data_IF_863922262456
#
_entry.id   IF_863922262456
#
_cell.length_a   1.000
_cell.length_b   1.000
_cell.length_c   1.000
_cell.angle_alpha   90.00
_cell.angle_beta   90.00
_cell.angle_gamma   90.00
#
_symmetry.space_group_name_H-M   'P 1'
#
loop_
_entity.id
_entity.type
_entity.pdbx_description
1 polymer ?
#
# COMPACT_ATOMS: atom_id res chain seq x y z
N UNK A 1 -13.07 13.73 -10.72
CA UNK A 1 -14.67 13.25 -10.17
C UNK A 1 -13.21 11.84 -9.73
N UNK A 2 -12.92 11.54 -8.65
CA UNK A 2 -12.27 10.68 -8.01
C UNK A 2 -12.23 9.27 -8.39
N UNK A 3 -11.69 8.05 -8.91
CA UNK A 3 -11.91 6.73 -8.81
C UNK A 3 -11.81 5.84 -7.54
N UNK A 4 -11.61 6.25 -6.48
CA UNK A 4 -12.18 6.22 -5.36
C UNK A 4 -12.80 6.46 -3.97
N UNK A 5 -14.27 6.77 -5.09
CA UNK A 5 -15.04 7.05 -4.02
C UNK A 5 -16.06 5.85 -3.57
N UNK A 6 -15.96 4.72 -4.15
CA UNK A 6 -16.18 4.03 -3.78
C UNK A 6 -15.43 2.47 -2.95
N UNK A 7 -15.57 2.57 -1.69
CA UNK A 7 -14.89 1.95 -0.20
C UNK A 7 -15.03 0.71 -1.11
N UNK A 8 -14.78 0.01 -2.45
CA UNK A 8 -14.47 -1.53 -1.96
C UNK A 8 -12.89 -1.37 -2.51
N UNK A 9 -12.02 -1.67 -2.07
CA UNK A 9 -10.64 -2.12 -2.70
C UNK A 9 -10.94 -3.62 -3.44
N UNK A 10 -10.39 -3.61 -5.00
CA UNK A 10 -10.61 -4.86 -5.62
C UNK A 10 -10.32 -6.02 -4.32
N UNK A 11 -10.64 -7.15 -4.80
CA UNK A 11 -10.16 -8.39 -4.13
C UNK A 11 -8.86 -8.65 -3.83
N UNK A 12 -7.50 -8.14 -4.88
CA UNK A 12 -6.60 -8.36 -4.79
C UNK A 12 -6.13 -7.34 -3.74
N UNK A 13 -6.02 -6.11 -3.93
CA UNK A 13 -5.86 -4.88 -2.63
C UNK A 13 -6.44 -5.17 -1.16
N UNK A 14 -7.64 -5.96 -1.13
CA UNK A 14 -8.58 -5.88 -0.30
C UNK A 14 -7.56 -7.11 0.65
N UNK A 15 -7.04 -8.28 -0.10
CA UNK A 15 -6.22 -9.46 0.50
C UNK A 15 -5.04 -9.25 0.83
N UNK A 16 -4.43 -7.83 0.09
CA UNK A 16 -2.95 -7.20 0.57
C UNK A 16 -2.86 -6.11 2.03
N UNK A 17 -3.82 -5.47 2.02
CA UNK A 17 -4.14 -4.73 3.16
C UNK A 17 -4.38 -6.06 4.44
N UNK A 18 -5.32 -6.94 3.89
CA UNK A 18 -5.43 -8.02 5.43
C UNK A 18 -3.91 -8.72 5.34
N UNK A 19 -3.74 -9.33 4.58
CA UNK A 19 -2.20 -9.95 4.68
C UNK A 19 -0.96 -9.06 5.69
N UNK A 20 -0.98 -7.42 5.29
CA UNK A 20 -0.43 -6.77 5.75
C UNK A 20 -0.92 -6.57 7.44
N UNK A 21 -1.98 -6.25 7.37
CA UNK A 21 -2.75 -6.36 9.20
C UNK A 21 -2.40 -7.61 9.46
N UNK A 22 -2.31 -8.82 9.02
CA UNK A 22 -2.17 -9.55 9.66
C UNK A 22 -0.34 -10.27 10.15
N UNK A 23 0.37 -9.55 9.48
CA UNK A 23 1.80 -10.06 9.18
C UNK A 23 2.01 -8.59 10.60
N UNK A 24 1.56 -7.48 10.26
CA UNK A 24 1.72 -6.51 11.71
C UNK A 24 1.25 -6.71 13.01
N UNK A 25 0.32 -7.25 12.68
CA UNK A 25 -0.13 -7.87 14.46
C UNK A 25 0.81 -8.96 14.42
N UNK A 26 1.23 -10.27 14.32
CA UNK A 26 2.47 -11.17 14.17
C UNK A 26 3.63 -10.08 14.50
N UNK A 27 4.10 -9.24 14.29
CA UNK A 27 5.25 -8.59 14.19
C UNK A 27 5.08 -7.71 15.74
N UNK A 28 4.10 -7.35 15.65
CA UNK A 28 3.90 -6.48 17.10
C UNK A 28 3.37 -7.23 18.67
N UNK A 29 3.15 -8.55 18.15
CA UNK A 29 3.44 -9.60 19.27
C UNK A 29 4.36 -10.08 20.01
N UNK A 30 5.29 -9.88 18.61
CA UNK A 30 6.54 -10.37 18.83
C UNK A 30 7.64 -9.61 19.46
N UNK A 31 6.76 -8.12 18.97
CA UNK A 31 8.29 -7.04 19.57
C UNK A 31 8.90 -7.11 20.57
N UNK A 32 10.05 -7.44 21.15
CA UNK A 32 10.95 -6.75 22.24
C UNK A 32 10.82 -5.71 22.72
N UNK A 33 10.86 -5.72 23.96
CA UNK A 33 10.58 -4.83 25.32
C UNK A 33 11.64 -3.76 24.85
N UNK A 34 11.12 -2.36 24.67
CA UNK A 34 12.76 -1.69 24.50
C UNK A 34 12.45 -0.66 22.82
N UNK A 35 12.23 -1.97 21.84
CA UNK A 35 12.08 -1.81 21.00
C UNK A 35 11.24 -1.08 20.35
N UNK A 36 10.94 -0.67 19.34
CA UNK A 36 9.88 0.06 18.37
C UNK A 36 10.34 -0.25 17.07
N UNK A 37 8.89 0.31 16.51
CA UNK A 37 8.80 -0.21 15.28
C UNK A 37 8.32 1.28 14.07
N UNK A 38 8.60 2.19 13.07
CA UNK A 38 8.07 2.74 12.69
C UNK A 38 7.72 2.35 11.18
N UNK A 39 6.26 2.49 10.85
CA UNK A 39 5.33 2.67 9.96
C UNK A 39 5.27 3.67 9.24
N UNK A 40 5.77 4.01 7.37
CA UNK A 40 5.53 5.21 7.30
C UNK A 40 5.20 5.01 6.01
N UNK A 41 4.11 6.17 5.30
CA UNK A 41 4.21 5.76 3.84
C UNK A 41 5.27 6.30 3.05
N UNK A 42 5.80 5.61 1.77
CA UNK A 42 7.41 5.75 1.24
C UNK A 42 7.06 6.59 -0.05
N UNK A 43 5.67 7.20 -0.21
CA UNK A 43 4.98 8.17 -1.50
C UNK A 43 5.41 9.57 -1.18
N UNK A 44 6.46 10.02 -0.88
CA UNK A 44 7.02 11.19 -1.13
C UNK A 44 7.78 11.54 -1.55
N UNK A 45 8.64 12.83 -2.56
CA UNK A 45 9.82 12.74 -3.20
C UNK A 45 11.17 12.79 -2.42
N UNK A 46 12.10 12.47 -2.68
CA UNK A 46 13.51 12.76 -2.11
C UNK A 46 13.52 14.14 -1.39
N UNK A 47 13.86 14.35 -0.16
CA UNK A 47 14.32 15.46 0.69
C UNK A 47 13.91 15.41 2.12
N UNK A 48 12.81 14.54 2.48
CA UNK A 48 11.63 14.71 3.61
C UNK A 48 11.20 13.88 4.26
N UNK A 49 12.20 14.27 5.66
CA UNK A 49 12.04 14.01 6.58
C UNK A 49 10.91 15.08 7.68
N UNK A 50 9.82 14.51 8.56
CA UNK A 50 8.68 15.21 8.65
C UNK A 50 7.55 15.47 7.59
N UNK A 51 7.61 15.24 6.33
CA UNK A 51 6.62 15.53 5.37
C UNK A 51 5.70 14.09 4.99
N UNK A 52 5.78 13.13 5.40
CA UNK A 52 5.50 11.92 5.65
C UNK A 52 4.23 11.13 6.96
N UNK A 53 3.09 10.81 6.31
CA UNK A 53 2.67 9.88 6.82
C UNK A 53 3.36 9.04 8.17
N UNK A 54 3.30 8.82 9.58
CA UNK A 54 4.05 7.67 10.31
C UNK A 54 3.60 7.21 11.29
N UNK A 55 3.39 6.42 11.86
CA UNK A 55 2.87 5.76 13.17
C UNK A 55 3.88 4.93 13.76
N UNK A 56 4.56 5.48 14.68
CA UNK A 56 5.62 4.54 15.61
C UNK A 56 4.64 3.73 16.40
N UNK A 57 5.46 2.66 16.73
CA UNK A 57 4.83 1.74 17.90
C UNK A 57 5.80 1.53 18.78
N UNK A 58 6.08 1.42 19.69
CA UNK A 58 6.89 1.56 20.78
C UNK A 58 6.70 0.30 22.04
N UNK A 59 7.28 -1.05 22.20
CA UNK A 59 7.07 -1.78 23.18
C UNK A 59 7.75 -1.29 24.84
N UNK A 60 6.65 -1.40 25.78
CA UNK A 60 7.67 -0.41 26.58
C UNK A 60 8.11 -1.72 27.94
N UNK A 61 8.75 -1.62 28.59
CA UNK A 61 9.37 -2.08 29.82
C UNK A 61 8.17 -2.72 30.62
N UNK A 62 7.65 -1.96 30.37
CA UNK A 62 6.07 -2.56 31.39
C UNK A 62 4.52 -3.03 30.25
N UNK A 63 5.53 -3.41 29.17
CA UNK A 63 4.66 -4.39 28.67
C UNK A 63 3.73 -3.89 27.79
N UNK A 64 3.21 -2.46 27.53
CA UNK A 64 2.65 -1.46 26.79
C UNK A 64 2.99 -1.75 25.67
N UNK A 65 2.14 -1.12 24.75
CA UNK A 65 2.31 -0.89 23.39
C UNK A 65 2.03 0.78 23.74
N UNK A 66 2.85 1.78 23.20
CA UNK A 66 2.80 3.00 22.92
C UNK A 66 2.75 3.02 21.03
N UNK A 67 1.59 3.60 21.05
CA UNK A 67 1.28 3.83 19.48
C UNK A 67 2.22 5.59 19.20
N UNK A 68 2.24 6.17 18.22
CA UNK A 68 2.61 7.64 17.83
C UNK A 68 1.35 7.81 16.59
N UNK A 69 0.68 8.86 16.09
CA UNK A 69 1.22 8.91 14.94
C UNK A 69 0.52 10.69 14.36
N UNK A 70 1.54 10.65 13.60
CA UNK A 70 1.51 12.15 12.86
C UNK A 70 0.23 12.85 13.17
N UNK A 71 0.33 14.30 13.34
CA UNK A 71 -0.82 15.19 12.73
C UNK A 71 -1.12 15.63 11.46
N UNK A 72 -2.08 14.91 10.69
CA UNK A 72 -2.09 15.00 9.18
C UNK A 72 -2.07 16.91 8.59
N UNK A 73 -2.93 17.86 9.92
CA UNK A 73 -2.63 19.28 9.53
C UNK A 73 -1.47 19.91 9.90
N UNK A 74 -0.40 19.47 10.57
CA UNK A 74 1.17 19.85 10.87
C UNK A 74 1.68 19.07 9.75
N UNK A 75 1.41 18.11 9.17
CA UNK A 75 2.32 17.32 8.00
C UNK A 75 2.18 18.05 6.82
N UNK A 76 0.80 18.54 6.55
CA UNK A 76 0.37 19.70 5.68
C UNK A 76 -0.39 21.01 5.66
N UNK A 77 0.22 21.48 6.09
CA UNK A 77 -0.46 22.78 6.45
C UNK A 77 -1.65 23.18 5.18
N UNK A 78 -0.96 23.27 4.24
CA UNK A 78 -2.01 23.84 2.99
C UNK A 78 -2.89 22.82 2.49
N UNK A 79 -3.04 21.64 2.85
CA UNK A 79 -4.19 20.96 2.19
C UNK A 79 -5.38 20.79 2.66
N UNK A 80 -6.41 20.78 1.91
CA UNK A 80 -7.83 20.48 2.11
C UNK A 80 -8.10 20.00 3.06
N UNK A 81 -9.16 20.01 3.99
CA UNK A 81 -9.36 18.70 5.25
C UNK A 81 -8.37 18.13 5.57
N UNK A 82 -7.45 18.71 6.10
CA UNK A 82 -6.67 17.79 7.06
C UNK A 82 -6.84 17.70 8.53
N UNK A 83 -7.55 19.22 8.65
CA UNK A 83 -8.50 19.23 10.18
C UNK A 83 -9.26 17.80 10.26
N UNK A 84 -9.85 17.92 9.47
CA UNK A 84 -10.84 16.44 9.32
C UNK A 84 -10.64 15.34 9.47
N UNK A 85 -9.46 15.30 9.37
CA UNK A 85 -7.91 13.50 8.84
C UNK A 85 -7.66 13.89 10.75
N UNK A 86 -7.82 14.72 11.42
CA UNK A 86 -6.87 14.86 12.38
C UNK A 86 -7.96 14.48 13.29
N UNK A 87 -9.44 14.60 13.23
CA UNK A 87 -10.65 14.12 14.06
C UNK A 87 -10.63 13.33 13.61
N UNK A 88 -10.73 12.65 12.61
CA UNK A 88 -10.58 10.56 12.37
C UNK A 88 -9.16 10.20 13.46
N UNK A 89 -8.26 10.61 13.43
CA UNK A 89 -6.89 9.78 14.40
C UNK A 89 -8.13 10.30 15.79
N UNK A 90 -7.84 10.92 16.38
CA UNK A 90 -8.97 11.09 17.54
C UNK A 90 -9.99 9.94 17.38
N UNK A 91 -10.92 10.10 16.30
CA UNK A 91 -11.95 9.04 16.36
C UNK A 91 -11.62 7.72 16.41
N UNK A 92 -10.17 7.26 16.12
CA UNK A 92 -9.48 5.72 16.12
C UNK A 92 -8.73 6.26 17.39
N UNK A 93 -8.94 6.72 18.39
CA UNK A 93 -8.27 6.55 19.91
C UNK A 93 -7.05 7.09 19.84
N UNK A 94 -6.47 7.90 18.88
CA UNK A 94 -5.07 8.74 19.45
C UNK A 94 -5.84 9.95 19.94
N UNK A 95 -5.69 9.72 21.45
CA UNK A 95 -6.19 11.38 22.07
C UNK A 95 -5.58 11.76 22.55
N UNK A 96 -4.42 11.78 23.17
CA UNK A 96 -3.08 12.04 24.17
C UNK A 96 -2.19 12.95 23.48
N UNK A 97 -1.94 13.98 23.83
CA UNK A 97 -0.83 14.72 23.03
C UNK A 97 0.49 14.41 23.29
N UNK A 98 1.69 13.71 22.08
CA UNK A 98 2.69 12.99 22.65
C UNK A 98 3.65 14.61 22.95
N UNK A 99 5.32 14.13 23.03
CA UNK A 99 5.83 14.67 23.29
C UNK A 99 6.12 16.25 22.53
N UNK A 100 6.40 17.16 22.83
CA UNK A 100 6.62 18.16 22.46
C UNK A 100 8.37 18.07 21.71
N UNK A 101 8.18 18.79 20.17
CA UNK A 101 9.80 18.83 19.75
C UNK A 101 10.24 19.96 20.27
N UNK A 102 11.90 19.94 19.92
CA UNK A 102 12.73 21.22 20.49
C UNK A 102 11.80 22.99 20.06
N UNK A 103 11.35 22.67 19.21
CA UNK A 103 10.16 24.37 19.61
C UNK A 103 9.47 24.13 20.48
N UNK A 104 8.60 23.36 21.08
CA UNK A 104 7.76 23.23 21.68
C UNK A 104 6.50 22.60 21.00
N UNK A 105 6.21 22.49 19.86
CA UNK A 105 5.58 21.92 19.20
C UNK A 105 5.43 20.83 19.39
N UNK A 106 3.69 20.29 19.68
CA UNK A 106 3.80 18.69 19.32
C UNK A 106 3.17 18.14 18.17
N UNK A 107 3.49 17.68 17.18
CA UNK A 107 3.26 17.13 15.75
C UNK A 107 3.04 15.88 16.33
N UNK A 108 2.17 15.06 17.21
CA UNK A 108 2.09 13.74 16.91
C UNK A 108 0.69 13.75 18.19
N UNK A 109 0.48 12.49 17.91
CA UNK A 109 -1.06 12.14 18.98
C UNK A 109 -0.68 10.64 19.37
N UNK A 110 -0.81 10.32 20.81
CA UNK A 110 -0.58 9.19 21.36
C UNK A 110 -1.81 8.64 22.01
N UNK A 111 -1.47 6.91 21.55
CA UNK A 111 -2.71 6.01 21.96
C UNK A 111 -1.58 4.82 22.77
N UNK A 112 -2.20 4.62 23.89
CA UNK A 112 -1.77 3.41 24.76
C UNK A 112 -2.26 2.38 24.95
N UNK A 113 -1.99 0.68 24.43
CA UNK A 113 -2.99 -0.33 24.77
C UNK A 113 -1.73 -1.27 25.05
N UNK A 114 -2.88 -2.85 25.90
CA UNK A 114 -1.95 -3.46 26.17
C UNK A 114 -1.41 -4.76 24.98
N UNK A 115 -0.32 -5.70 25.35
CA UNK A 115 -0.05 -6.07 24.18
C UNK A 115 -0.68 -7.40 23.94
N UNK A 116 -2.30 -7.52 25.04
CA UNK A 116 -3.23 -8.08 24.15
C UNK A 116 -4.35 -7.81 23.33
N UNK A 117 -3.85 -6.49 23.41
CA UNK A 117 -4.91 -5.54 22.17
C UNK A 117 -3.87 -5.32 20.69
N UNK A 118 -2.83 -6.20 20.88
CA UNK A 118 -1.93 -6.05 19.16
C UNK A 118 -2.81 -6.01 17.60
N UNK A 119 -3.81 -7.14 17.84
CA UNK A 119 -4.36 -7.30 16.77
C UNK A 119 -4.99 -6.16 16.04
N UNK A 120 -5.54 -5.36 17.29
CA UNK A 120 -6.85 -4.34 17.35
C UNK A 120 -5.80 -2.69 16.63
N UNK A 121 -4.64 -2.85 17.71
CA UNK A 121 -3.33 -1.97 17.28
C UNK A 121 -2.95 -2.23 15.94
N UNK A 122 -2.82 -3.38 15.22
CA UNK A 122 -2.44 -3.74 13.68
C UNK A 122 -3.36 -3.60 12.91
N UNK A 123 -5.09 -3.28 13.40
CA UNK A 123 -6.25 -2.99 12.41
C UNK A 123 -6.01 -1.51 12.85
N UNK A 124 -6.11 -0.76 13.49
CA UNK A 124 -6.27 0.90 13.76
C UNK A 124 -5.27 1.08 12.64
N UNK A 125 -3.98 0.75 13.03
CA UNK A 125 -2.89 1.31 12.02
C UNK A 125 -3.14 1.49 10.77
N UNK A 126 -3.49 0.21 9.84
CA UNK A 126 -3.76 -0.48 8.78
C UNK A 126 -4.88 0.30 8.01
N UNK A 127 -6.15 0.62 9.08
CA UNK A 127 -7.44 1.60 8.89
C UNK A 127 -6.67 3.52 8.99
N UNK A 128 -5.69 3.50 9.72
CA UNK A 128 -5.21 4.41 9.43
C UNK A 128 -4.88 5.30 8.27
N UNK A 129 -4.09 4.31 7.81
CA UNK A 129 -3.14 4.32 6.12
C UNK A 129 -4.31 4.36 5.32
N UNK A 130 -5.09 3.17 5.55
CA UNK A 130 -6.12 3.27 4.36
C UNK A 130 -7.40 4.30 4.36
N UNK A 131 -7.55 4.72 5.69
CA UNK A 131 -8.81 5.28 5.55
C UNK A 131 -8.41 7.32 5.40
N UNK A 132 -7.51 7.37 5.97
CA UNK A 132 -7.03 8.76 6.87
C UNK A 132 -6.46 9.23 5.58
N UNK A 133 -4.67 8.69 5.69
CA UNK A 133 -4.03 9.25 4.66
C UNK A 133 -4.51 8.38 3.16
N UNK A 134 -5.45 7.69 3.01
CA UNK A 134 -5.87 7.38 1.61
C UNK A 134 -4.59 6.88 0.74
N UNK A 135 -3.77 5.95 1.39
CA UNK A 135 -2.74 4.97 0.82
C UNK A 135 -3.18 3.57 0.08
N UNK A 136 -3.10 3.80 -1.63
CA UNK A 136 -3.74 3.21 -2.14
C UNK A 136 -3.22 1.50 -2.44
N UNK A 137 -2.52 1.15 -1.45
CA UNK A 137 -2.16 -0.23 -1.16
C UNK A 137 -0.91 -0.28 -0.52
N UNK A 138 -0.68 -1.59 0.52
CA UNK A 138 0.49 -1.22 1.47
C UNK A 138 2.02 -1.72 1.24
N UNK A 139 2.05 -1.95 -0.48
CA UNK A 139 3.60 -1.95 -1.17
C UNK A 139 3.93 -0.15 -0.76
N UNK A 140 3.45 0.74 -0.44
CA UNK A 140 3.47 1.87 -0.43
C UNK A 140 4.08 1.98 0.76
N UNK A 141 3.90 1.37 2.14
CA UNK A 141 4.38 1.68 3.14
C UNK A 141 5.85 0.94 3.66
N UNK A 142 6.38 1.51 4.31
CA UNK A 142 8.04 0.89 4.43
C UNK A 142 7.86 0.65 6.14
N UNK A 143 8.31 -0.24 6.80
CA UNK A 143 8.05 -0.44 8.01
C UNK A 143 9.11 -0.84 8.60
N UNK A 144 9.96 -0.23 9.75
CA UNK A 144 11.63 0.21 10.06
C UNK A 144 11.06 -0.34 11.17
N UNK A 145 12.18 -1.32 11.84
CA UNK A 145 12.38 -2.01 13.36
C UNK A 145 13.71 -0.95 14.17
N UNK A 146 13.48 -0.62 15.22
CA UNK A 146 14.69 -0.12 15.51
C UNK A 146 15.17 -0.96 17.33
N UNK A 147 15.72 -1.45 17.38
CA UNK A 147 16.20 -2.17 18.88
C UNK A 147 16.54 -0.81 19.62
N UNK A 148 16.59 -1.70 20.85
CA UNK A 148 16.59 -0.47 22.62
C UNK A 148 18.61 -0.19 22.52
N UNK A 149 18.95 -1.09 21.66
CA UNK A 149 20.89 -0.77 21.49
C UNK A 149 20.84 0.49 20.53
N UNK A 150 19.42 1.03 19.62
CA UNK A 150 19.63 1.89 18.49
C UNK A 150 19.79 1.10 17.68
N UNK A 151 20.35 0.15 17.10
CA UNK A 151 20.70 -0.80 16.15
C UNK A 151 19.13 -0.99 15.14
N UNK A 152 19.40 -0.37 13.54
CA UNK A 152 18.39 -0.68 13.02
C UNK A 152 18.06 -2.00 12.34
N UNK A 153 17.13 -2.61 12.26
CA UNK A 153 17.01 -3.13 11.37
C UNK A 153 15.84 -2.28 9.92
N UNK A 154 16.66 -2.96 8.94
CA UNK A 154 16.15 -1.97 7.39
C UNK A 154 14.47 -2.75 7.33
N UNK A 155 14.24 -2.73 6.22
CA UNK A 155 13.05 -2.30 5.92
C UNK A 155 12.69 -3.94 6.18
N UNK A 156 11.55 -4.14 7.03
CA UNK A 156 10.66 -5.67 7.37
C UNK A 156 9.61 -5.62 6.60
N UNK A 157 9.74 -6.67 5.21
CA UNK A 157 8.47 -6.92 4.30
C UNK A 157 7.27 -7.76 5.10
N UNK A 158 6.60 -6.87 5.25
CA UNK A 158 5.06 -7.18 5.41
C UNK A 158 3.98 -7.42 4.69
N UNK A 159 4.59 -7.43 3.57
CA UNK A 159 3.61 -8.03 2.55
C UNK A 159 3.60 -9.16 2.05
N UNK A 160 4.55 -9.78 2.76
CA UNK A 160 4.69 -11.51 2.71
C UNK A 160 4.75 -12.25 3.67
N UNK A 161 3.53 -12.94 3.81
CA UNK A 161 3.27 -13.48 5.15
C UNK A 161 4.85 -14.00 5.52
N UNK A 162 5.14 -13.75 6.73
CA UNK A 162 5.48 -14.26 7.97
C UNK A 162 5.56 -15.62 8.58
N UNK A 163 4.39 -16.34 7.98
CA UNK A 163 3.98 -17.42 8.50
C UNK A 163 4.08 -18.39 7.33
N UNK A 164 4.82 -19.44 7.71
CA UNK A 164 5.60 -20.69 6.22
C UNK A 164 3.98 -21.01 6.02
N UNK A 165 3.79 -21.24 4.58
CA UNK A 165 2.33 -21.46 4.31
C UNK A 165 2.27 -23.31 5.01
N UNK A 166 0.91 -23.43 5.93
CA UNK A 166 0.23 -24.56 6.23
C UNK A 166 0.28 -25.22 5.46
N UNK A 167 0.41 -26.78 5.46
CA UNK A 167 0.38 -27.48 4.01
C UNK A 167 -1.34 -27.21 3.44
N UNK A 168 -1.55 -26.83 2.54
CA UNK A 168 -2.77 -26.67 2.19
C UNK A 168 -3.44 -28.46 1.16
N UNK A 169 -4.19 -29.07 2.00
CA UNK A 169 -4.69 -30.57 1.54
C UNK A 169 -5.93 -29.18 -0.08
N UNK A 170 -4.93 -29.23 -1.03
CA UNK A 170 -5.59 -28.54 -2.04
C UNK A 170 -6.80 -29.72 -2.45
N UNK A 171 -7.93 -29.77 -2.66
CA UNK A 171 -9.20 -30.29 -3.76
C UNK A 171 -8.76 -29.02 -4.52
N UNK A 172 -9.14 -29.61 -6.29
CA UNK A 172 -9.29 -28.87 -7.49
C UNK A 172 -10.65 -28.44 -7.18
N UNK A 173 -10.83 -26.98 -7.14
CA UNK A 173 -11.98 -26.29 -7.28
C UNK A 173 -11.70 -25.87 -9.41
N UNK A 174 -13.00 -26.72 -10.23
CA UNK A 174 -13.01 -26.96 -11.48
C UNK A 174 -13.03 -25.15 -11.85
N UNK A 175 -12.80 -24.47 -12.29
CA UNK A 175 -12.76 -22.85 -12.38
C UNK A 175 -13.06 -22.98 -14.07
N UNK A 176 -14.44 -22.88 -14.66
CA UNK A 176 -14.89 -22.78 -15.65
C UNK A 176 -14.61 -21.19 -15.90
N UNK A 177 -13.87 -20.74 -16.96
CA UNK A 177 -13.77 -19.68 -17.64
C UNK A 177 -14.29 -19.02 -18.37
N UNK A 178 -14.78 -17.86 -18.01
CA UNK A 178 -15.65 -17.00 -19.24
C UNK A 178 -14.45 -15.90 -19.65
N UNK A 179 -14.78 -15.97 -20.87
CA UNK A 179 -13.76 -15.48 -22.09
C UNK A 179 -13.63 -13.95 -22.47
N UNK A 180 -14.05 -13.02 -21.00
CA UNK A 180 -13.85 -11.37 -21.58
C UNK A 180 -12.98 -10.85 -20.12
N UNK A 181 -13.43 -10.87 -18.99
CA UNK A 181 -12.49 -10.11 -17.79
C UNK A 181 -11.07 -9.94 -17.68
N UNK A 182 -10.95 -8.50 -17.22
CA UNK A 182 -9.49 -8.35 -16.97
C UNK A 182 -9.12 -9.10 -16.08
N UNK A 183 -8.33 -9.71 -15.43
CA UNK A 183 -7.20 -10.13 -14.23
C UNK A 183 -7.80 -9.14 -13.29
N UNK A 184 -8.03 -9.72 -11.84
CA UNK A 184 -8.27 -8.53 -11.06
C UNK A 184 -6.84 -8.19 -10.67
N UNK A 185 -5.82 -8.58 -10.71
CA UNK A 185 -4.50 -8.16 -10.71
C UNK A 185 -4.12 -7.09 -11.62
N UNK A 186 -4.33 -7.45 -12.95
CA UNK A 186 -4.10 -6.42 -13.93
C UNK A 186 -4.62 -5.26 -14.19
N UNK A 187 -6.26 -5.23 -13.24
CA UNK A 187 -7.41 -4.12 -13.08
C UNK A 187 -7.00 -3.55 -11.37
N UNK A 188 -5.61 -3.95 -10.39
CA UNK A 188 -5.11 -3.29 -9.39
C UNK A 188 -3.95 -2.65 -10.11
N UNK A 189 -3.27 -3.23 -11.04
CA UNK A 189 -1.90 -2.43 -11.44
C UNK A 189 -2.24 -1.69 -12.46
N UNK A 190 -3.48 -1.36 -13.44
CA UNK A 190 -3.90 -0.52 -13.94
C UNK A 190 -4.70 0.99 -13.20
N UNK A 191 -5.19 0.39 -12.06
CA UNK A 191 -5.56 1.53 -11.00
C UNK A 191 -4.43 2.08 -10.43
N UNK A 192 -3.44 1.28 -9.93
CA UNK A 192 -2.15 2.28 -9.23
C UNK A 192 -1.63 2.54 -9.92
N UNK A 193 -1.27 2.38 -11.56
CA UNK A 193 -0.69 2.90 -12.84
C UNK A 193 -1.40 4.59 -13.25
N UNK A 194 -3.11 4.47 -13.11
CA UNK A 194 -3.79 5.77 -13.33
C UNK A 194 -3.07 6.21 -12.11
N UNK A 195 -3.12 5.84 -11.20
CA UNK A 195 -3.33 7.04 -9.98
C UNK A 195 -1.74 7.66 -9.84
N UNK A 196 -0.76 6.88 -9.63
CA UNK A 196 0.18 7.41 -9.68
C UNK A 196 0.90 8.43 -10.91
N UNK A 197 0.12 8.20 -12.10
CA UNK A 197 0.58 8.51 -13.85
C UNK A 197 1.91 8.05 -14.06
N UNK A 198 2.21 6.59 -13.55
CA UNK A 198 3.28 6.48 -13.99
C UNK A 198 3.51 4.74 -13.58
N UNK A 199 4.63 4.32 -14.47
CA UNK A 199 5.01 3.06 -13.50
C UNK A 199 5.02 2.49 -12.62
N UNK A 200 4.44 1.33 -11.61
CA UNK A 200 4.94 0.79 -10.87
C UNK A 200 5.99 0.38 -10.56
N UNK A 201 6.59 0.46 -9.28
CA UNK A 201 8.18 -0.28 -9.06
C UNK A 201 7.76 -2.01 -8.83
N UNK A 202 8.86 -2.68 -8.73
CA UNK A 202 8.68 -3.94 -9.26
C UNK A 202 8.70 -4.86 -7.91
N UNK A 203 8.22 -4.41 -6.18
CA UNK A 203 7.61 -4.36 -5.22
C UNK A 203 6.28 -4.39 -5.11
N UNK A 204 5.55 -3.33 -5.71
CA UNK A 204 4.97 -3.45 -5.79
C UNK A 204 3.76 -4.08 -6.72
N UNK A 205 4.46 -4.59 -7.89
CA UNK A 205 4.09 -5.83 -8.86
C UNK A 205 3.88 -6.93 -8.35
N UNK A 206 4.96 -7.02 -7.66
CA UNK A 206 5.31 -8.40 -6.71
C UNK A 206 4.20 -8.98 -5.34
N UNK A 207 3.88 -8.04 -5.04
CA UNK A 207 2.69 -7.73 -4.21
C UNK A 207 1.44 -7.61 -4.62
N UNK A 208 0.88 -7.03 -5.89
CA UNK A 208 -0.28 -7.61 -6.51
C UNK A 208 -0.46 -8.94 -7.26
N UNK A 209 0.67 -9.53 -7.66
CA UNK A 209 0.57 -10.67 -8.45
C UNK A 209 1.18 -11.54 -7.78
N UNK A 210 1.19 -11.55 -6.24
CA UNK A 210 1.85 -12.43 -5.69
C UNK A 210 1.93 -13.98 -6.20
N UNK A 211 0.61 -14.69 -6.48
CA UNK A 211 0.27 -15.83 -7.39
C UNK A 211 0.44 -15.92 -8.98
N UNK A 212 0.37 -14.72 -9.13
CA UNK A 212 -0.07 -14.65 -11.07
C UNK A 212 1.63 -15.40 -11.77
N UNK A 213 1.17 -15.70 -12.82
CA UNK A 213 1.77 -16.12 -14.04
C UNK A 213 2.98 -14.89 -14.43
N UNK A 214 3.41 -14.00 -14.25
CA UNK A 214 3.64 -12.47 -14.48
C UNK A 214 3.98 -12.94 -16.06
N UNK A 215 4.61 -13.42 -16.92
CA UNK A 215 4.83 -13.69 -18.29
C UNK A 215 3.32 -13.74 -19.17
N UNK A 216 2.39 -14.33 -18.44
CA UNK A 216 0.96 -14.17 -19.00
C UNK A 216 0.43 -12.76 -18.41
N UNK A 217 0.70 -12.46 -17.53
CA UNK A 217 -0.01 -11.03 -16.86
C UNK A 217 0.51 -10.19 -17.91
N UNK A 218 1.59 -10.18 -18.19
CA UNK A 218 2.49 -9.10 -19.29
C UNK A 218 2.21 -9.28 -20.84
N UNK A 219 1.91 -10.55 -21.07
CA UNK A 219 1.36 -10.93 -22.72
C UNK A 219 0.20 -10.18 -22.67
N UNK A 220 -0.75 -10.60 -21.70
CA UNK A 220 -2.25 -10.10 -21.36
C UNK A 220 -2.38 -8.49 -21.70
N UNK A 221 -1.78 -7.75 -20.63
CA UNK A 221 -1.13 -6.33 -20.42
C UNK A 221 -1.00 -5.36 -21.52
N UNK A 222 -0.18 -6.43 -23.11
CA UNK A 222 0.51 -5.82 -23.99
C UNK A 222 -0.85 -5.67 -25.20
N UNK A 223 -1.56 -7.21 -25.26
CA UNK A 223 -3.07 -7.52 -26.07
C UNK A 223 -3.91 -6.47 -25.38
N UNK A 224 -4.44 -5.82 -24.63
CA UNK A 224 -5.19 -4.58 -24.08
C UNK A 224 -4.57 -3.74 -24.63
N UNK A 225 -3.17 -3.16 -24.16
CA UNK A 225 -2.27 -1.99 -24.78
C UNK A 225 -2.41 -1.66 -26.30
N UNK A 226 -2.51 -3.04 -27.29
CA UNK A 226 -2.96 -2.92 -28.56
C UNK A 226 -4.35 -2.64 -28.78
N UNK A 227 -5.55 -3.48 -28.19
CA UNK A 227 -6.66 -3.28 -28.36
C UNK A 227 -6.94 -2.24 -28.56
N UNK A 228 -6.71 -1.24 -26.95
CA UNK A 228 -7.21 -0.09 -26.72
C UNK A 228 -6.33 1.03 -27.90
N UNK A 229 -5.69 0.47 -28.00
CA UNK A 229 -4.58 1.72 -29.66
C UNK A 229 -5.43 1.66 -30.73
N UNK A 230 -5.47 0.22 -31.13
CA UNK A 230 -6.68 0.15 -32.23
C UNK A 230 -8.06 0.55 -32.29
N UNK A 231 -8.21 1.03 -31.12
CA UNK A 231 -9.41 1.09 -31.25
C UNK A 231 -9.81 2.98 -31.23
N UNK A 232 -8.44 3.61 -30.78
CA UNK A 232 -8.37 5.00 -30.59
C UNK A 232 -8.05 4.84 -31.87
N UNK A 233 -7.32 4.69 -32.70
CA UNK A 233 -7.39 4.57 -34.12
C UNK A 233 -8.72 4.93 -35.04
N UNK A 234 -9.18 3.68 -34.65
CA UNK A 234 -10.52 3.83 -35.31
C UNK A 234 -11.49 4.93 -35.31
N UNK A 235 -11.39 5.12 -34.05
CA UNK A 235 -12.59 6.25 -33.29
C UNK A 235 -11.71 7.50 -33.86
N UNK A 236 -10.63 7.90 -34.22
CA UNK A 236 -10.11 9.08 -34.74
C UNK A 236 -10.40 9.31 -36.06
N UNK A 237 -10.33 8.51 -37.00
CA UNK A 237 -10.82 7.96 -38.42
C UNK A 237 -12.19 8.02 -38.40
N UNK A 238 -13.13 7.85 -37.26
CA UNK A 238 -14.61 7.75 -37.62
C UNK A 238 -14.89 9.77 -36.82
N UNK A 239 -14.07 9.90 -36.84
CA UNK A 239 -14.14 11.82 -36.02
C UNK A 239 -14.87 12.38 -34.97
N UNK A 240 -14.95 10.84 -33.85
CA UNK A 240 -15.12 11.03 -32.67
C UNK A 240 -14.22 11.41 -31.69
N UNK A 241 -13.93 12.26 -31.65
CA UNK A 241 -12.51 13.17 -30.63
C UNK A 241 -12.66 12.88 -28.79
N UNK A 242 -13.71 13.02 -27.89
CA UNK A 242 -13.58 12.83 -26.67
C UNK A 242 -13.04 11.29 -26.66
N UNK A 243 -13.71 10.44 -27.64
CA UNK A 243 -13.26 8.64 -27.87
C UNK A 243 -11.87 8.67 -27.78
N UNK A 244 -11.43 9.17 -28.14
CA UNK A 244 -9.73 8.72 -28.82
C UNK A 244 -8.68 9.17 -28.08
N UNK A 245 -9.26 10.25 -26.61
CA UNK A 245 -8.44 10.85 -25.87
C UNK A 245 -8.37 9.72 -24.88
N UNK A 246 -9.56 9.63 -24.23
CA UNK A 246 -9.61 8.24 -23.72
C UNK A 246 -9.07 7.06 -23.55
N UNK A 247 -9.21 6.63 -24.87
CA UNK A 247 -8.72 5.02 -24.87
C UNK A 247 -7.53 5.09 -25.90
N UNK A 248 -6.94 6.34 -26.16
CA UNK A 248 -5.53 6.98 -26.11
C UNK A 248 -4.53 6.75 -24.72
N UNK A 249 -5.48 7.52 -23.84
CA UNK A 249 -4.79 7.48 -22.42
C UNK A 249 -4.90 5.88 -21.72
N UNK A 250 -6.03 4.51 -21.63
CA UNK A 250 -6.32 3.99 -21.58
C UNK A 250 -5.13 3.13 -22.60
N UNK A 251 -4.80 3.35 -23.51
CA UNK A 251 -3.42 2.47 -24.21
C UNK A 251 -2.40 2.62 -23.25
N UNK A 252 -2.39 3.52 -22.73
CA UNK A 252 -0.52 4.13 -22.41
C UNK A 252 -0.55 3.58 -20.90
N UNK A 253 -2.08 3.09 -20.52
CA UNK A 253 -2.02 2.92 -19.02
C UNK A 253 -1.24 1.57 -19.31
N UNK A 254 -1.90 0.75 -19.69
CA UNK A 254 -2.18 -0.63 -19.97
C UNK A 254 -0.26 -1.11 -20.78
N UNK A 255 0.20 0.16 -21.77
CA UNK A 255 1.95 0.17 -21.67
C UNK A 255 2.21 0.39 -20.11
N UNK A 256 1.99 1.03 -19.81
CA UNK A 256 2.85 1.25 -17.84
C UNK A 256 2.70 0.02 -17.25
N UNK A 257 1.71 -1.11 -17.19
CA UNK A 257 1.27 -2.15 -16.08
C UNK A 257 1.81 -3.15 -17.33
N UNK A 258 2.22 -3.21 -18.06
CA UNK A 258 3.52 -4.29 -19.13
C UNK A 258 4.80 -3.98 -18.55
N UNK A 259 4.94 -2.43 -18.70
CA UNK A 259 6.45 -2.22 -18.84
C UNK A 259 6.88 -2.63 -16.51
N UNK A 260 6.22 -2.72 -16.13
CA UNK A 260 6.30 -2.03 -14.96
C UNK A 260 6.45 -4.00 -14.41
N UNK A 261 5.94 -4.70 -15.19
CA UNK A 261 5.56 -6.43 -15.03
C UNK A 261 7.02 -6.76 -15.43
N UNK A 262 7.36 -6.14 -16.76
CA UNK A 262 8.79 -6.42 -16.93
C UNK A 262 10.01 -6.02 -16.45
N UNK A 263 9.87 -5.54 -15.97
CA UNK A 263 10.78 -4.33 -15.01
C UNK A 263 11.03 -5.53 -13.59
N UNK A 264 9.65 -6.03 -12.71
CA UNK A 264 9.68 -6.80 -11.97
C UNK A 264 10.40 -8.39 -11.81
N UNK A 265 10.25 -8.75 -13.15
CA UNK A 265 10.82 -10.12 -13.65
C UNK A 265 12.16 -9.55 -13.88
N UNK A 266 12.79 -8.78 -14.67
CA UNK A 266 13.71 -8.79 -14.96
C UNK A 266 14.99 -8.54 -13.66
N UNK A 267 14.88 -7.72 -12.50
CA UNK A 267 15.09 -7.43 -11.27
C UNK A 267 15.11 -9.20 -10.67
N UNK A 268 14.06 -9.85 -10.99
CA UNK A 268 14.19 -11.41 -10.61
C UNK A 268 15.19 -12.57 -10.93
N UNK A 269 15.42 -12.76 -12.18
CA UNK A 269 16.38 -13.05 -13.01
C UNK A 269 18.00 -12.32 -12.84
N UNK A 270 18.01 -11.54 -12.31
CA UNK A 270 19.85 -10.87 -12.03
C UNK A 270 20.03 -10.98 -10.33
N UNK A 271 18.66 -11.25 -9.95
CA UNK A 271 18.80 -11.80 -7.93
C UNK A 271 19.25 -13.65 -8.15
N UNK A 272 19.04 -13.98 -9.49
CA UNK A 272 19.25 -15.81 -8.85
C UNK A 272 20.36 -15.76 -9.99
N UNK A 273 21.33 -14.70 -10.05
CA UNK A 273 22.57 -14.72 -10.94
C UNK A 273 23.74 -14.88 -9.56
#
# INVERSE_FOLDING_TARGET
>A
MNALQNGHFDSTTALAWATFTENLHACLRSLPRGDYITVTAAQASPGERGVRPYIDVAATDTGALITVAAIPSLLYPDAPETSSMDVQLVGFGWLNRGKPIADGSVIDLTRTDSRADTALVAEMITRAFCEIWNVPHPSFLSVWGVAADGVSSGPRDLQRGLVAPAPETAMPLDRSETPTEVPAELGSLQALCQLIGRRVDPHTVRSVCTDGDLDELKARAVALHRSAAGQARRSAAAGRDDSVAALANLARTWLSVARSIDAAMTVARHACR
#
